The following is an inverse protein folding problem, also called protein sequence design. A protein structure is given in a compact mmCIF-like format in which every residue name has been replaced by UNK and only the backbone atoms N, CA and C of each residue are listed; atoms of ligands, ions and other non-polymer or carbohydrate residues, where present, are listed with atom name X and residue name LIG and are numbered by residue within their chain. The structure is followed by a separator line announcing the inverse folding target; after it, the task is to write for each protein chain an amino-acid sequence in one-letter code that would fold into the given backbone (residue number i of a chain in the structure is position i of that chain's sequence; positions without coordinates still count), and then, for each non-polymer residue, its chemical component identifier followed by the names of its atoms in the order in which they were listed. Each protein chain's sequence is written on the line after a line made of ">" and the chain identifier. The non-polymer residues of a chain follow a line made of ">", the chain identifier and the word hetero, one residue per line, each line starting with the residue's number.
data_IF_305768531860
#
_entry.id   IF_305768531860
#
_cell.length_a   1.000
_cell.length_b   1.000
_cell.length_c   1.000
_cell.angle_alpha   90.00
_cell.angle_beta   90.00
_cell.angle_gamma   90.00
#
_symmetry.space_group_name_H-M   'P 1'
#
loop_
_entity.id
_entity.type
_entity.pdbx_description
1 polymer ?
#
# COMPACT_ATOMS: atom_id res chain seq x y z
N UNK A 1 11.88 16.74 17.22
CA UNK A 1 11.71 15.46 18.04
C UNK A 1 10.40 15.04 17.55
N UNK A 2 9.25 15.82 17.28
CA UNK A 2 8.06 15.23 16.63
C UNK A 2 8.21 14.68 15.03
N UNK A 3 8.61 15.14 14.69
CA UNK A 3 8.64 14.76 13.13
C UNK A 3 9.59 13.46 12.87
N UNK A 4 10.84 13.34 13.98
CA UNK A 4 11.40 11.67 13.82
C UNK A 4 10.61 11.31 14.72
N UNK A 5 9.97 11.01 15.96
CA UNK A 5 8.79 10.11 16.52
C UNK A 5 7.84 9.72 15.05
N UNK A 6 7.14 10.65 14.99
CA UNK A 6 6.07 10.28 13.89
C UNK A 6 6.65 9.28 13.02
N UNK A 7 7.99 9.48 12.10
CA UNK A 7 9.12 8.98 11.35
C UNK A 7 8.69 7.64 11.85
N UNK A 8 9.53 7.24 12.98
CA UNK A 8 9.71 6.09 13.80
C UNK A 8 8.54 5.29 13.80
N UNK A 9 7.84 5.79 14.06
CA UNK A 9 6.12 4.63 14.24
C UNK A 9 5.41 4.71 13.18
N UNK A 10 5.86 5.95 12.25
CA UNK A 10 5.45 5.06 10.47
C UNK A 10 6.09 4.02 9.84
N UNK A 11 7.87 4.20 10.06
CA UNK A 11 8.22 2.52 9.60
C UNK A 11 7.95 1.50 10.63
N UNK A 12 7.83 1.59 11.81
CA UNK A 12 7.08 0.61 12.75
C UNK A 12 6.06 -0.67 11.86
N UNK A 13 4.88 1.24 11.68
CA UNK A 13 3.77 0.77 11.37
C UNK A 13 3.61 0.11 10.01
N UNK A 14 4.69 0.52 9.01
CA UNK A 14 5.12 0.15 7.70
C UNK A 14 5.09 -1.65 7.52
N UNK A 15 6.38 -1.55 8.57
CA UNK A 15 7.08 -2.64 8.36
C UNK A 15 6.23 -4.03 9.31
N UNK A 16 5.21 -3.81 9.87
CA UNK A 16 4.12 -4.55 10.47
C UNK A 16 3.17 -4.50 9.45
N UNK A 17 2.90 -3.85 8.45
CA UNK A 17 1.25 -3.34 7.55
C UNK A 17 1.65 -3.68 6.11
N UNK A 18 2.10 -2.81 5.98
CA UNK A 18 1.64 -2.61 4.59
C UNK A 18 3.39 -2.72 3.27
N UNK A 19 4.39 -3.08 4.79
CA UNK A 19 5.52 -3.40 3.63
C UNK A 19 5.41 -4.93 3.29
N UNK A 20 4.63 -5.57 4.03
CA UNK A 20 4.73 -7.69 3.71
C UNK A 20 3.55 -7.76 3.34
N UNK A 21 2.19 -7.22 4.11
CA UNK A 21 1.21 -7.57 3.44
C UNK A 21 0.47 -7.21 2.24
N UNK A 22 0.47 -6.23 1.33
CA UNK A 22 0.17 -6.42 0.00
C UNK A 22 0.46 -7.50 -0.77
N UNK A 23 1.30 -7.66 -0.54
CA UNK A 23 2.25 -9.02 -1.24
C UNK A 23 2.23 -10.18 -0.66
N UNK A 24 1.64 -9.95 -0.27
CA UNK A 24 1.23 -11.50 0.89
C UNK A 24 -0.35 -12.04 -0.05
N UNK A 25 -1.33 -11.14 0.26
CA UNK A 25 -2.22 -10.69 0.10
C UNK A 25 -2.22 -11.35 -1.26
N UNK A 26 -1.57 -10.53 -2.25
CA UNK A 26 -1.57 -10.41 -3.92
C UNK A 26 -1.39 -12.36 -4.38
N UNK A 27 -0.89 -12.79 -3.18
CA UNK A 27 -0.30 -14.49 -3.56
C UNK A 27 -2.03 -15.28 -3.63
N UNK A 28 -3.08 -15.04 -2.42
CA UNK A 28 -4.03 -15.32 -2.16
C UNK A 28 -5.09 -15.12 -2.48
N UNK A 29 -5.28 -13.66 -3.38
CA UNK A 29 -6.19 -13.16 -3.71
C UNK A 29 -6.62 -13.65 -5.21
N UNK A 30 -5.53 -13.53 -6.20
CA UNK A 30 -5.63 -14.29 -7.36
C UNK A 30 -5.65 -15.50 -7.76
N UNK A 31 -6.46 -15.89 -8.38
CA UNK A 31 -7.29 -17.10 -9.54
C UNK A 31 -5.44 -17.46 -9.97
N UNK A 32 -5.31 -18.87 -9.90
CA UNK A 32 -4.41 -19.44 -10.63
C UNK A 32 -3.85 -19.36 -11.53
N UNK A 33 -4.61 -18.83 -12.55
CA UNK A 33 -4.97 -19.03 -13.88
C UNK A 33 -4.15 -17.45 -14.29
N UNK A 34 -4.31 -16.43 -13.39
CA UNK A 34 -4.48 -15.04 -13.76
C UNK A 34 -3.09 -14.34 -12.58
N UNK A 35 -2.56 -15.32 -11.78
CA UNK A 35 -2.23 -14.64 -10.46
C UNK A 35 -0.23 -14.14 -11.16
N UNK A 36 0.04 -14.86 -12.41
CA UNK A 36 1.25 -14.06 -12.55
C UNK A 36 1.24 -12.72 -13.05
N UNK A 37 0.13 -12.65 -14.11
CA UNK A 37 -0.03 -11.20 -15.07
C UNK A 37 -0.26 -10.40 -13.96
N UNK A 38 -1.57 -10.17 -12.92
CA UNK A 38 -2.03 -9.67 -12.32
C UNK A 38 -0.86 -9.06 -11.31
N UNK A 39 -0.47 -9.90 -10.61
CA UNK A 39 0.67 -9.96 -10.20
C UNK A 39 1.82 -9.18 -10.58
N UNK A 40 2.54 -9.30 -12.07
CA UNK A 40 3.26 -8.25 -12.89
C UNK A 40 2.72 -6.62 -12.76
N UNK A 41 1.28 -6.81 -12.90
CA UNK A 41 0.76 -5.76 -13.41
C UNK A 41 0.67 -4.50 -12.11
N UNK A 42 0.38 -5.47 -11.03
CA UNK A 42 0.45 -4.74 -9.64
C UNK A 42 1.64 -4.07 -9.03
N UNK A 43 3.06 -4.41 -9.45
CA UNK A 43 4.12 -5.06 -9.10
C UNK A 43 4.67 -3.53 -9.83
N UNK A 44 4.06 -3.33 -11.25
CA UNK A 44 4.74 -2.89 -12.29
C UNK A 44 4.43 -1.44 -12.08
N UNK A 45 3.08 -1.21 -11.41
CA UNK A 45 1.85 -0.30 -10.95
C UNK A 45 2.56 0.84 -9.72
N UNK A 46 2.90 -0.38 -8.89
CA UNK A 46 4.22 0.08 -7.39
C UNK A 46 5.22 0.49 -7.62
N UNK A 47 6.43 0.02 -8.57
CA UNK A 47 7.49 0.24 -8.93
C UNK A 47 7.59 2.18 -9.65
N UNK A 48 6.25 1.77 -10.37
CA UNK A 48 5.87 3.19 -11.61
C UNK A 48 5.57 4.57 -10.63
N UNK A 49 4.55 4.00 -9.58
CA UNK A 49 4.31 5.43 -8.89
C UNK A 49 5.85 5.82 -7.79
N UNK A 50 6.31 4.46 -6.98
CA UNK A 50 7.61 4.98 -6.55
C UNK A 50 7.95 5.72 -7.34
N UNK A 51 9.01 5.35 -8.36
CA UNK A 51 9.68 6.09 -9.60
C UNK A 51 8.86 7.63 -9.54
N UNK A 52 7.35 7.84 -9.53
CA UNK A 52 7.31 9.37 -9.89
C UNK A 52 7.24 9.83 -8.55
N UNK A 53 6.77 9.23 -7.32
CA UNK A 53 7.14 9.96 -6.21
C UNK A 53 8.26 10.33 -5.85
N UNK A 54 9.46 9.39 -6.00
CA UNK A 54 10.95 10.19 -6.13
C UNK A 54 11.29 11.31 -6.90
N UNK A 55 10.82 10.99 -8.39
CA UNK A 55 11.46 11.83 -9.28
C UNK A 55 10.44 13.16 -8.80
N UNK A 56 9.39 13.79 -8.38
CA UNK A 56 8.41 14.81 -8.06
C UNK A 56 8.87 15.62 -6.87
N UNK A 57 9.32 14.70 -5.83
CA UNK A 57 9.28 14.61 -4.69
C UNK A 57 10.00 16.14 -3.86
N UNK A 58 10.93 16.76 -4.95
CA UNK A 58 11.91 17.74 -4.38
C UNK A 58 10.79 18.76 -4.85
N UNK A 59 10.47 18.82 -6.20
CA UNK A 59 9.56 19.58 -6.89
C UNK A 59 8.18 20.12 -5.94
N UNK A 60 7.28 18.88 -5.25
CA UNK A 60 6.51 18.92 -4.29
C UNK A 60 7.07 19.41 -3.05
N UNK A 61 8.40 19.19 -2.83
CA UNK A 61 8.59 19.66 -1.56
C UNK A 61 8.83 21.23 -1.33
N UNK A 62 9.14 21.89 -2.53
CA UNK A 62 9.50 23.24 -2.96
C UNK A 62 7.90 23.93 -3.28
N UNK A 63 7.15 23.40 -3.49
CA UNK A 63 5.84 24.18 -3.76
C UNK A 63 4.93 24.33 -2.40
N UNK A 64 5.12 23.56 -1.81
CA UNK A 64 4.09 23.42 -0.16
C UNK A 64 4.58 23.20 0.86
N UNK A 65 5.78 22.84 0.72
CA UNK A 65 7.30 23.28 2.18
C UNK A 65 7.38 22.02 2.37
N UNK A 66 8.22 21.46 3.13
CA UNK A 66 8.52 20.27 3.52
C UNK A 66 7.74 19.49 4.78
N UNK A 67 6.65 20.23 5.37
CA UNK A 67 5.38 20.42 6.63
C UNK A 67 4.64 19.86 5.64
N UNK A 68 4.22 20.48 4.83
CA UNK A 68 3.25 20.24 3.69
C UNK A 68 2.90 18.70 3.47
N UNK A 69 4.03 18.21 2.63
CA UNK A 69 4.46 16.99 2.33
C UNK A 69 4.02 15.89 3.20
N UNK A 70 4.40 16.40 4.44
CA UNK A 70 4.04 15.39 5.45
C UNK A 70 2.34 15.09 5.60
N UNK A 71 2.10 15.98 5.50
CA UNK A 71 0.13 16.18 5.68
C UNK A 71 -0.20 15.56 4.25
N UNK A 72 0.30 15.43 3.27
CA UNK A 72 -0.04 14.74 1.84
C UNK A 72 0.46 13.26 2.20
N UNK A 73 1.34 13.30 2.48
CA UNK A 73 1.69 11.63 2.72
C UNK A 73 0.30 11.21 3.90
N UNK A 74 -0.07 11.74 4.86
CA UNK A 74 -0.41 11.49 5.95
C UNK A 74 -1.96 11.12 5.14
N UNK A 75 -2.66 11.98 4.26
CA UNK A 75 -3.78 11.93 3.71
C UNK A 75 -4.04 11.29 2.59
N UNK A 76 -2.59 10.24 2.34
CA UNK A 76 -2.29 9.40 1.45
C UNK A 76 -2.56 7.79 2.09
N UNK A 77 -1.66 7.89 3.05
CA UNK A 77 -2.19 7.16 4.28
C UNK A 77 -3.30 6.62 5.11
N UNK A 78 -4.07 7.50 4.98
CA UNK A 78 -5.80 7.98 5.64
C UNK A 78 -6.47 7.19 4.36
N UNK A 79 -6.44 7.78 3.25
CA UNK A 79 -7.47 7.01 2.12
C UNK A 79 -6.76 5.43 2.12
N UNK A 80 -5.35 5.19 1.94
CA UNK A 80 -5.00 3.56 1.90
C UNK A 80 -5.82 2.95 2.89
N UNK A 81 -5.90 3.47 4.44
CA UNK A 81 -6.21 2.97 5.60
C UNK A 81 -7.68 2.68 5.00
N UNK A 82 -8.50 3.77 5.03
CA UNK A 82 -9.94 3.53 4.32
C UNK A 82 -10.42 2.45 3.39
N UNK A 83 -9.38 2.41 2.43
CA UNK A 83 -9.31 1.81 1.44
C UNK A 83 -9.48 0.26 1.64
N UNK A 84 -8.32 -0.28 2.67
CA UNK A 84 -8.12 -1.24 3.52
C UNK A 84 -9.60 -2.02 3.85
N UNK A 85 -10.23 -1.31 4.94
CA UNK A 85 -11.26 -1.06 5.49
C UNK A 85 -12.12 -1.57 4.94
N UNK A 86 -12.64 -1.22 3.49
CA UNK A 86 -13.74 -1.31 2.91
C UNK A 86 -13.57 -2.32 2.05
N UNK A 87 -12.92 -2.54 2.01
CA UNK A 87 -12.75 -3.08 0.36
C UNK A 87 -11.65 -4.22 -0.16
N UNK A 88 -10.50 -4.64 0.97
CA UNK A 88 -9.88 -5.71 1.16
C UNK A 88 -10.38 -6.82 2.51
N UNK A 89 -10.64 -7.89 1.85
CA UNK A 89 -11.56 -8.81 2.39
C UNK A 89 -10.05 -9.72 3.11
N UNK A 90 -10.54 -10.01 4.79
CA UNK A 90 -9.64 -10.63 5.52
C UNK A 90 -9.43 -12.28 4.59
N UNK A 91 -8.21 -12.88 4.51
CA UNK A 91 -7.40 -13.81 3.79
C UNK A 91 -7.10 -14.82 4.95
N UNK A 92 -6.89 -14.43 6.22
CA UNK A 92 -6.06 -14.84 7.48
C UNK A 92 -6.70 -16.04 7.79
N UNK A 93 -6.52 -17.27 7.90
CA UNK A 93 -7.08 -18.69 7.86
C UNK A 93 -7.97 -19.31 6.99
N UNK A 94 -8.27 -18.60 5.79
CA UNK A 94 -9.23 -19.05 4.68
C UNK A 94 -8.79 -20.36 4.00
N UNK A 95 -9.50 -21.10 3.24
CA UNK A 95 -9.41 -21.71 2.05
C UNK A 95 -9.25 -21.40 1.07
N UNK A 96 -8.66 -21.27 0.14
CA UNK A 96 -8.32 -21.14 -1.45
C UNK A 96 -10.15 -20.76 -1.89
N UNK A 97 -11.01 -21.60 -1.77
CA UNK A 97 -12.49 -21.50 -2.26
C UNK A 97 -13.15 -20.95 -1.50
N UNK A 98 -13.01 -20.80 -0.17
CA UNK A 98 -13.69 -19.50 0.73
C UNK A 98 -13.35 -18.22 0.05
N UNK A 99 -12.05 -18.11 0.13
CA UNK A 99 -11.25 -16.49 -0.86
C UNK A 99 -12.06 -16.34 -1.70
N UNK A 100 -12.08 -17.65 -3.05
CA UNK A 100 -12.44 -16.93 -4.06
C UNK A 100 -14.56 -17.16 -3.61
N UNK A 101 -15.19 -17.28 -3.23
CA UNK A 101 -16.38 -17.47 -2.56
C UNK A 101 -16.68 -15.83 -2.40
N UNK A 102 -15.52 -15.07 -1.77
CA UNK A 102 -15.51 -13.49 -1.32
C UNK A 102 -16.17 -12.78 -2.49
N UNK A 103 -15.42 -13.37 -3.66
CA UNK A 103 -16.01 -12.47 -5.07
C UNK A 103 -16.66 -12.70 -6.39
N UNK A 104 -17.74 -13.93 -5.49
CA UNK A 104 -18.91 -13.79 -6.75
C UNK A 104 -19.93 -13.58 -5.70
#
# INVERSE_FOLDING_TARGET
>A
WLALVSLILYIIAFSLGLGPIPWLIMGEIFPAHVRATASSVATLLNWSLSFLVTLFFADVAEAVTQGGVFFIFAGVCTAAFTFVLLFVPETRGKTFEEIEALFN
#
